data_IF_032742667321
#
_entry.id   IF_032742667321
#
_cell.length_a   1.000
_cell.length_b   1.000
_cell.length_c   1.000
_cell.angle_alpha   90.00
_cell.angle_beta   90.00
_cell.angle_gamma   90.00
#
_symmetry.space_group_name_H-M   'P 1'
#
loop_
_entity.id
_entity.type
_entity.pdbx_description
1 polymer ?
#
# COMPACT_ATOMS: atom_id res chain seq x y z
N UNK A 1 14.69 3.76 27.15
CA UNK A 1 13.82 4.37 26.36
C UNK A 1 12.72 3.90 25.42
N UNK A 2 11.94 4.17 25.58
CA UNK A 2 10.48 3.71 24.92
C UNK A 2 10.91 3.50 23.83
N UNK A 3 10.59 2.47 22.30
CA UNK A 3 10.76 2.82 21.08
C UNK A 3 9.83 3.57 20.70
N UNK A 4 9.54 4.71 20.04
CA UNK A 4 8.36 5.17 19.47
C UNK A 4 7.83 4.55 18.86
N UNK A 5 6.49 4.50 18.84
CA UNK A 5 5.43 3.52 17.49
C UNK A 5 5.21 4.40 16.40
N UNK A 6 5.39 3.74 15.31
CA UNK A 6 5.74 4.57 14.49
C UNK A 6 4.73 5.39 13.68
N UNK A 7 4.56 6.30 13.15
CA UNK A 7 2.78 6.79 12.63
C UNK A 7 2.88 5.41 11.52
N UNK A 8 1.51 5.43 11.34
CA UNK A 8 1.08 4.44 10.55
C UNK A 8 1.68 4.76 9.11
N UNK A 9 2.13 6.53 8.36
CA UNK A 9 2.47 6.67 7.33
C UNK A 9 3.81 5.53 7.07
N UNK A 10 4.56 6.39 8.48
CA UNK A 10 6.16 5.45 8.06
C UNK A 10 6.14 3.77 8.58
N UNK A 11 5.20 3.34 9.33
CA UNK A 11 5.12 2.27 9.57
C UNK A 11 4.94 1.36 8.12
N UNK A 12 3.48 2.12 7.61
CA UNK A 12 3.18 1.58 5.56
C UNK A 12 4.18 1.38 5.33
N UNK A 13 5.38 2.59 4.98
CA UNK A 13 6.31 2.61 4.15
C UNK A 13 7.46 1.63 4.16
N UNK A 14 7.46 0.82 5.65
CA UNK A 14 8.50 0.00 6.12
C UNK A 14 7.87 -1.16 5.50
N UNK A 15 6.54 -1.21 5.75
CA UNK A 15 6.10 -2.78 5.21
C UNK A 15 6.34 -2.66 3.76
N UNK A 16 6.01 -1.59 2.90
CA UNK A 16 6.30 -1.92 1.34
C UNK A 16 7.79 -1.92 1.14
N UNK A 17 8.67 -1.85 1.85
CA UNK A 17 10.04 -1.85 1.55
C UNK A 17 10.70 -3.34 2.02
N UNK A 18 9.44 -4.14 2.40
CA UNK A 18 9.73 -5.75 2.67
C UNK A 18 9.28 -6.69 1.09
N UNK A 19 8.70 -5.65 0.25
CA UNK A 19 8.15 -6.20 -1.60
C UNK A 19 9.42 -5.91 -1.84
N UNK A 20 10.73 -5.41 -1.25
CA UNK A 20 11.82 -5.27 -2.46
C UNK A 20 12.04 -6.27 -2.84
N UNK A 21 12.53 -7.88 -2.56
CA UNK A 21 13.08 -9.19 -3.15
C UNK A 21 11.72 -9.43 -4.24
N UNK A 22 10.08 -9.25 -3.99
CA UNK A 22 9.43 -9.18 -5.15
C UNK A 22 9.99 -8.38 -6.33
N UNK A 23 9.63 -7.28 -6.10
CA UNK A 23 9.61 -6.25 -6.74
C UNK A 23 11.26 -6.32 -7.77
N UNK A 24 12.42 -6.63 -7.24
CA UNK A 24 13.46 -6.86 -7.92
C UNK A 24 13.53 -8.44 -9.15
N UNK A 25 12.46 -9.23 -8.82
CA UNK A 25 12.75 -10.03 -9.83
C UNK A 25 11.14 -9.86 -11.02
N UNK A 26 10.60 -8.59 -11.18
CA UNK A 26 10.30 -8.26 -12.05
C UNK A 26 10.96 -7.46 -13.33
N UNK A 27 10.56 -7.30 -14.20
CA UNK A 27 11.01 -6.70 -15.49
C UNK A 27 10.85 -5.53 -15.37
N UNK A 28 11.13 -4.30 -15.90
CA UNK A 28 11.46 -3.07 -16.01
C UNK A 28 9.98 -2.57 -16.05
N UNK A 29 9.29 -2.96 -16.65
CA UNK A 29 7.75 -2.36 -17.15
C UNK A 29 6.97 -2.48 -16.06
N UNK A 30 7.27 -4.30 -15.40
CA UNK A 30 6.49 -4.44 -14.03
C UNK A 30 6.66 -3.62 -12.90
N UNK A 31 8.04 -3.33 -12.95
CA UNK A 31 8.59 -2.80 -11.40
C UNK A 31 8.04 -1.48 -11.57
N UNK A 32 7.83 -0.51 -12.98
CA UNK A 32 7.40 0.76 -12.35
C UNK A 32 5.84 0.57 -12.09
N UNK A 33 4.96 -0.20 -13.09
CA UNK A 33 3.18 -0.92 -12.37
C UNK A 33 3.68 -0.52 -11.02
N UNK A 34 4.38 -2.11 -10.44
CA UNK A 34 4.86 -1.96 -8.68
C UNK A 34 4.51 -0.98 -8.08
N UNK A 35 5.18 0.41 -8.63
CA UNK A 35 5.42 1.08 -7.39
C UNK A 35 4.80 1.98 -8.02
N UNK A 36 3.93 2.03 -8.87
CA UNK A 36 2.67 2.78 -9.00
C UNK A 36 1.68 2.43 -8.26
N UNK A 37 1.30 1.05 -8.23
CA UNK A 37 0.31 0.40 -7.64
C UNK A 37 0.19 0.77 -6.07
N UNK A 38 1.81 0.56 -5.73
CA UNK A 38 1.53 0.58 -3.93
C UNK A 38 2.07 2.27 -3.26
N UNK A 39 2.38 3.12 -4.79
CA UNK A 39 1.97 5.03 -4.59
C UNK A 39 0.07 4.97 -4.11
N UNK A 40 -0.84 4.12 -5.01
CA UNK A 40 -2.34 4.46 -4.31
C UNK A 40 -2.63 4.29 -2.80
N UNK A 41 -1.95 3.66 -2.28
CA UNK A 41 -2.53 3.03 -0.77
C UNK A 41 -1.81 4.45 0.08
N UNK A 42 -1.29 5.30 -0.01
CA UNK A 42 -1.06 6.91 0.12
C UNK A 42 -2.17 7.43 0.26
N UNK A 43 -3.02 7.60 -0.52
CA UNK A 43 -4.40 8.56 -0.83
C UNK A 43 -5.49 8.00 0.23
N UNK A 44 -4.91 6.73 0.91
CA UNK A 44 -5.96 5.85 2.09
C UNK A 44 -5.32 6.13 3.23
N UNK A 45 -4.03 6.58 3.52
CA UNK A 45 -3.07 6.96 4.53
C UNK A 45 -4.48 7.23 5.95
N UNK A 46 -5.14 7.89 5.59
CA UNK A 46 -6.09 8.28 6.99
C UNK A 46 -7.38 6.99 7.05
N UNK A 47 -7.68 6.17 6.19
CA UNK A 47 -8.80 5.53 6.29
C UNK A 47 -7.95 4.02 6.74
N UNK A 48 -6.76 3.72 6.43
CA UNK A 48 -5.91 2.56 6.78
C UNK A 48 -5.02 3.04 8.12
N UNK A 49 -4.75 4.17 8.77
CA UNK A 49 -4.68 4.55 10.29
C UNK A 49 -6.18 4.20 11.02
N UNK A 50 -7.39 4.19 10.80
CA UNK A 50 -8.02 4.39 11.47
C UNK A 50 -8.76 3.10 11.33
N UNK A 51 -8.31 1.98 10.83
CA UNK A 51 -8.26 0.43 10.49
C UNK A 51 -8.05 0.18 11.80
N UNK A 52 -6.86 0.37 12.55
CA UNK A 52 -6.73 -0.10 13.62
C UNK A 52 -6.25 -1.64 13.62
N UNK A 53 -5.85 -1.95 12.15
CA UNK A 53 -5.41 -3.25 11.69
C UNK A 53 -3.64 -3.12 12.44
N UNK A 54 -3.61 -4.91 13.12
CA UNK A 54 -2.42 -4.90 14.01
C UNK A 54 -1.36 -5.43 12.56
N UNK A 55 -2.06 -6.04 11.60
CA UNK A 55 -1.05 -6.40 10.17
C UNK A 55 -1.26 -5.07 9.13
N UNK A 56 0.33 -4.19 8.62
CA UNK A 56 -0.23 -3.44 8.17
C UNK A 56 -0.35 -3.39 6.68
N UNK A 57 0.04 -4.38 6.04
CA UNK A 57 0.01 -4.84 4.87
C UNK A 57 -2.50 -5.22 4.55
N UNK A 58 -2.72 -5.66 5.33
CA UNK A 58 -3.51 -5.26 4.87
C UNK A 58 -4.81 -4.30 5.08
N UNK A 59 -4.45 -3.39 5.59
CA UNK A 59 -5.35 -1.62 5.29
C UNK A 59 -4.50 -0.98 3.67
N UNK A 60 -2.93 -1.55 3.59
CA UNK A 60 -2.42 -1.40 2.49
C UNK A 60 -3.07 -1.86 1.24
N UNK A 61 -3.16 -3.42 1.57
CA UNK A 61 -4.19 -4.15 0.50
C UNK A 61 -5.17 -3.61 -0.05
N UNK A 62 -5.62 -3.01 1.01
CA UNK A 62 -7.69 -2.66 1.21
C UNK A 62 -7.50 -1.29 0.42
N UNK A 63 -6.34 -0.80 0.35
CA UNK A 63 -6.55 0.38 -0.36
C UNK A 63 -6.26 0.92 -1.44
N UNK A 64 -5.31 -0.25 -1.99
CA UNK A 64 -5.05 -0.42 -3.53
C UNK A 64 -6.50 -1.05 -4.23
N UNK A 65 -7.24 -2.31 -3.59
CA UNK A 65 -7.74 -2.60 -3.93
C UNK A 65 -9.43 -1.72 -3.86
N UNK A 66 -9.44 -1.21 -3.17
CA UNK A 66 -10.70 -0.19 -3.23
C UNK A 66 -10.30 0.70 -3.99
N UNK A 67 -9.12 1.64 -4.33
CA UNK A 67 -8.99 2.05 -5.85
C UNK A 67 -9.40 1.85 -6.65
N UNK A 68 -9.16 0.78 -7.21
CA UNK A 68 -8.89 -0.29 -8.58
C UNK A 68 -10.51 -0.30 -8.38
N UNK A 69 -11.23 -1.37 -7.25
CA UNK A 69 -12.59 -1.18 -7.57
C UNK A 69 -13.02 -0.14 -8.43
N UNK A 70 -13.06 1.26 -7.82
CA UNK A 70 -13.78 2.20 -8.38
C UNK A 70 -13.09 2.80 -9.78
N UNK A 71 -12.26 2.59 -9.98
CA UNK A 71 -11.82 2.77 -11.60
C UNK A 71 -12.21 1.62 -12.37
N UNK A 72 -12.68 0.44 -11.62
CA UNK A 72 -13.36 -1.03 -12.80
C UNK A 72 -14.79 -0.01 -12.78
N UNK A 73 -15.36 0.45 -11.45
CA UNK A 73 -17.14 0.74 -11.69
C UNK A 73 -16.95 2.55 -12.50
N UNK A 74 -16.23 2.97 -12.84
CA UNK A 74 -16.23 4.14 -13.51
C UNK A 74 -15.71 4.21 -15.15
N UNK A 75 -15.46 2.46 -15.22
CA UNK A 75 -15.27 2.12 -16.61
C UNK A 75 -16.59 1.45 -17.50
N UNK A 76 -17.64 1.03 -15.98
CA UNK A 76 -19.21 0.81 -16.20
C UNK A 76 -19.16 -1.11 -16.22
N UNK A 77 -17.72 -1.45 -15.46
CA UNK A 77 -17.78 -2.89 -14.85
C UNK A 77 -19.28 -3.13 -13.89
#
# INVERSE_FOLDING_TARGET
MGRTIPSYRIASEMEIWKWRPFRRALDKQDIKMFDEMFSISRMHNAAGSMACRPILIHPILMSIIFEHYKQLTEIGY
#
